data_IF_675020538190
#
_entry.id   IF_675020538190
#
_cell.length_a   1.000
_cell.length_b   1.000
_cell.length_c   1.000
_cell.angle_alpha   90.00
_cell.angle_beta   90.00
_cell.angle_gamma   90.00
#
_symmetry.space_group_name_H-M   'P 1'
#
loop_
_entity.id
_entity.type
_entity.pdbx_description
1 polymer ?
#
# COMPACT_ATOMS: atom_id res chain seq x y z
N UNK A 1 -23.23 8.40 -5.41
CA UNK A 1 -22.01 8.22 -5.49
C UNK A 1 -21.92 6.10 -4.69
N UNK A 2 -21.46 5.39 -5.62
CA UNK A 2 -21.28 4.25 -5.18
C UNK A 2 -20.65 3.30 -3.82
N UNK A 3 -21.24 2.87 -3.07
CA UNK A 3 -20.35 2.40 -1.89
C UNK A 3 -18.91 2.10 -2.56
N UNK A 4 -18.75 1.48 -3.55
CA UNK A 4 -17.38 1.40 -4.61
C UNK A 4 -16.97 2.59 -4.83
N UNK A 5 -17.50 3.76 -5.19
CA UNK A 5 -16.54 5.17 -4.99
C UNK A 5 -15.89 5.77 -3.80
N UNK A 6 -16.81 5.38 -2.61
CA UNK A 6 -16.47 5.68 -1.48
C UNK A 6 -15.78 5.35 -1.06
N UNK A 7 -15.93 3.81 -1.12
CA UNK A 7 -14.34 2.53 -1.09
C UNK A 7 -13.26 3.43 -1.95
N UNK A 8 -12.80 3.73 -2.57
CA UNK A 8 -11.74 4.03 -3.60
C UNK A 8 -10.97 5.47 -2.89
N UNK A 9 -12.11 6.64 -2.60
CA UNK A 9 -11.68 7.48 -1.81
C UNK A 9 -10.65 7.46 -0.84
N UNK A 10 -11.32 6.45 0.22
CA UNK A 10 -10.97 6.06 1.42
C UNK A 10 -9.54 5.46 1.31
N UNK A 11 -9.55 4.65 0.47
CA UNK A 11 -8.20 3.33 0.29
C UNK A 11 -7.20 4.55 -1.08
N UNK A 12 -7.57 5.61 -1.47
CA UNK A 12 -6.46 6.90 -1.84
C UNK A 12 -5.72 7.63 -1.09
N UNK A 13 -6.80 7.88 -0.08
CA UNK A 13 -6.61 8.96 1.00
C UNK A 13 -5.71 7.96 2.33
N UNK A 14 -5.80 6.96 2.43
CA UNK A 14 -5.00 6.08 3.14
C UNK A 14 -4.06 5.75 2.57
N UNK A 15 -3.81 5.24 1.22
CA UNK A 15 -2.34 4.98 0.50
C UNK A 15 -1.81 5.93 -0.06
N UNK A 16 -2.16 7.42 0.14
CA UNK A 16 -1.32 8.68 0.67
C UNK A 16 -0.52 8.90 1.72
N UNK A 17 -1.22 8.70 2.93
CA UNK A 17 -1.38 8.94 4.38
C UNK A 17 -0.30 8.21 5.29
N UNK A 18 -0.60 6.73 4.84
CA UNK A 18 0.13 5.82 5.18
C UNK A 18 1.31 5.51 4.65
N UNK A 19 1.23 5.37 3.25
CA UNK A 19 2.42 5.22 2.57
C UNK A 19 2.63 5.69 1.52
N UNK A 20 2.26 6.70 0.56
CA UNK A 20 2.56 7.65 -0.16
C UNK A 20 3.52 8.86 0.27
N UNK A 21 3.02 9.71 0.72
CA UNK A 21 3.90 11.15 1.78
C UNK A 21 4.39 10.44 2.56
N UNK A 22 4.55 9.51 3.47
CA UNK A 22 5.90 9.28 4.36
C UNK A 22 6.64 8.45 4.11
N UNK A 23 6.87 8.07 2.92
CA UNK A 23 7.67 7.57 1.52
C UNK A 23 8.29 8.48 0.84
N UNK A 24 7.66 9.27 0.64
CA UNK A 24 8.12 10.30 -0.32
C UNK A 24 8.58 11.49 0.58
N UNK A 25 8.44 11.64 1.86
CA UNK A 25 9.22 13.37 2.32
C UNK A 25 9.91 12.49 3.06
N UNK A 26 9.93 11.77 4.26
CA UNK A 26 10.45 11.30 5.51
C UNK A 26 10.96 9.87 5.80
N UNK A 27 11.32 9.21 4.53
CA UNK A 27 11.24 7.36 4.32
C UNK A 27 12.18 6.77 5.72
N UNK A 28 13.25 7.30 5.68
CA UNK A 28 14.02 7.13 7.17
C UNK A 28 13.24 6.81 8.71
N UNK A 29 12.43 8.17 8.80
CA UNK A 29 11.62 8.28 9.97
C UNK A 29 10.64 7.59 9.91
N UNK A 30 9.82 7.58 8.99
CA UNK A 30 8.96 5.92 8.46
C UNK A 30 9.08 4.61 9.10
N UNK A 31 10.52 4.41 7.93
CA UNK A 31 10.99 3.10 8.61
C UNK A 31 11.71 2.64 9.89
N UNK A 32 11.92 4.17 10.60
CA UNK A 32 11.86 3.75 12.25
C UNK A 32 10.65 4.00 13.22
N UNK A 33 9.18 4.29 12.59
CA UNK A 33 8.39 4.59 13.18
C UNK A 33 7.85 2.57 13.13
N UNK A 34 7.56 2.12 11.54
CA UNK A 34 7.56 0.72 11.36
C UNK A 34 9.22 -0.11 11.84
N UNK A 35 9.66 0.33 13.31
CA UNK A 35 10.88 -0.44 13.78
C UNK A 35 11.75 -1.44 12.92
N UNK A 36 12.31 -0.76 11.67
CA UNK A 36 13.19 -0.89 11.07
C UNK A 36 14.88 -0.38 11.75
N UNK A 37 15.70 -1.27 11.37
CA UNK A 37 17.24 -1.00 11.66
C UNK A 37 17.67 -0.30 10.60
N UNK A 38 17.72 1.39 10.95
CA UNK A 38 18.67 1.95 10.06
C UNK A 38 20.28 1.54 9.27
N UNK A 39 20.74 1.21 7.84
CA UNK A 39 21.77 0.92 7.53
C UNK A 39 22.36 2.06 7.70
N UNK A 40 24.31 2.25 8.08
CA UNK A 40 25.18 2.62 7.90
C UNK A 40 24.66 3.77 6.61
N UNK A 41 24.59 3.43 5.37
CA UNK A 41 24.32 3.84 4.11
C UNK A 41 22.75 4.04 3.95
N UNK A 42 22.77 5.45 3.99
CA UNK A 42 21.14 5.71 4.01
C UNK A 42 20.56 5.67 2.52
N UNK A 43 21.41 6.13 1.45
CA UNK A 43 20.99 6.86 0.38
C UNK A 43 19.98 6.03 -0.62
N UNK A 44 20.52 4.63 -0.43
CA UNK A 44 19.67 3.78 -1.32
C UNK A 44 18.60 3.43 -0.25
N UNK A 45 18.42 3.24 0.76
CA UNK A 45 16.84 3.24 1.43
C UNK A 45 16.44 4.52 1.32
N UNK A 46 16.59 6.02 0.89
CA UNK A 46 16.38 7.12 0.46
C UNK A 46 15.28 6.86 -0.64
N UNK A 47 16.79 6.61 -1.80
CA UNK A 47 16.23 6.72 -3.25
C UNK A 47 14.83 5.86 -3.05
N UNK A 48 14.85 4.59 -3.13
CA UNK A 48 14.19 3.02 -2.71
C UNK A 48 12.83 4.18 -2.58
N UNK A 49 13.01 4.38 -1.04
CA UNK A 49 11.84 4.46 -0.29
C UNK A 49 10.58 5.80 -0.96
N UNK A 50 11.47 7.12 -1.43
CA UNK A 50 10.97 8.08 -2.63
C UNK A 50 10.51 6.93 -3.34
N UNK A 51 10.89 6.58 -4.37
CA UNK A 51 10.64 5.76 -5.69
C UNK A 51 9.30 4.99 -4.91
N UNK A 52 9.02 3.77 -4.29
CA UNK A 52 8.14 3.37 -3.59
C UNK A 52 6.47 4.37 -3.68
N UNK A 53 7.04 5.66 -2.72
CA UNK A 53 6.36 6.72 -1.97
C UNK A 53 5.72 7.51 -3.76
N UNK A 54 6.58 7.42 -4.60
CA UNK A 54 5.98 8.10 -5.85
C UNK A 54 4.91 6.81 -6.30
N UNK A 55 4.96 5.82 -6.58
CA UNK A 55 4.47 4.51 -7.67
C UNK A 55 3.04 4.66 -6.29
N UNK A 56 2.75 4.53 -4.98
CA UNK A 56 1.77 4.45 -4.18
C UNK A 56 1.03 5.88 -4.26
N UNK A 57 1.33 6.78 -4.73
CA UNK A 57 1.23 8.64 -4.82
C UNK A 57 0.49 8.07 -5.79
N UNK A 58 1.14 7.65 -6.88
CA UNK A 58 0.22 7.56 -8.46
C UNK A 58 -1.15 6.15 -8.33
N UNK A 59 -0.64 5.78 -7.77
CA UNK A 59 -2.08 4.53 -7.47
C UNK A 59 -2.85 5.11 -6.50
N UNK A 60 -3.03 5.85 -5.23
CA UNK A 60 -3.38 6.78 -4.85
C UNK A 60 -4.43 7.81 -5.63
N UNK A 61 -3.98 8.38 -6.52
CA UNK A 61 -4.32 9.17 -7.54
C UNK A 61 -5.38 8.59 -8.58
N UNK A 62 -4.77 7.65 -9.09
CA UNK A 62 -5.49 6.64 -9.69
C UNK A 62 -6.72 6.06 -9.25
N UNK A 63 -6.73 5.85 -8.10
CA UNK A 63 -7.91 5.31 -6.86
C UNK A 63 -9.02 6.81 -7.22
N UNK A 64 -8.82 7.81 -7.11
CA UNK A 64 -9.43 8.81 -7.31
C UNK A 64 -10.44 9.23 -8.77
N UNK A 65 -9.56 8.92 -9.97
CA UNK A 65 -9.92 9.10 -11.28
C UNK A 65 -10.79 8.18 -11.26
N UNK A 66 -10.87 6.89 -11.01
CA UNK A 66 -11.33 5.87 -11.55
C UNK A 66 -12.93 5.64 -10.93
N UNK A 67 -13.06 6.97 -10.05
CA UNK A 67 -14.33 6.76 -9.38
C UNK A 67 -15.27 7.84 -10.34
N UNK A 68 -14.35 8.43 -11.59
CA UNK A 68 -15.82 8.83 -12.60
C UNK A 68 -15.36 8.07 -13.69
N UNK A 69 -15.33 7.09 -13.67
CA UNK A 69 -14.52 6.21 -14.95
C UNK A 69 -15.40 4.59 -14.51
N UNK A 70 -16.71 4.15 -14.43
CA UNK A 70 -17.28 3.36 -13.97
C UNK A 70 -16.34 1.97 -14.62
N UNK A 71 -16.17 2.14 -16.05
CA UNK A 71 -16.03 0.93 -16.96
C UNK A 71 -14.19 0.63 -16.36
N UNK A 72 -13.68 1.57 -15.78
CA UNK A 72 -12.13 1.31 -15.49
C UNK A 72 -12.22 0.90 -13.74
N UNK A 73 -13.20 0.72 -13.28
CA UNK A 73 -13.29 0.30 -11.68
C UNK A 73 -12.98 -1.09 -11.49
N UNK A 74 -13.44 -2.37 -12.29
CA UNK A 74 -12.96 -3.70 -12.35
C UNK A 74 -11.79 -4.13 -12.27
N UNK A 75 -10.74 -3.07 -13.45
CA UNK A 75 -9.63 -3.22 -13.93
C UNK A 75 -9.10 -2.92 -12.38
N UNK A 76 -9.11 -1.70 -12.27
CA UNK A 76 -7.92 -1.16 -10.87
C UNK A 76 -8.77 -2.03 -9.47
N UNK A 77 -9.70 -2.30 -9.29
CA UNK A 77 -9.98 -3.20 -8.19
C UNK A 77 -9.02 -4.53 -8.31
N UNK A 78 -9.17 -5.45 -9.80
CA UNK A 78 -8.48 -6.22 -9.49
C UNK A 78 -6.84 -5.65 -9.76
N UNK A 79 -6.17 -4.82 -9.91
CA UNK A 79 -4.88 -4.20 -9.19
C UNK A 79 -4.71 -4.35 -8.07
N UNK A 80 -5.80 -3.57 -6.98
CA UNK A 80 -5.46 -3.40 -5.98
C UNK A 80 -5.46 -4.95 -5.13
N UNK A 81 -6.13 -6.20 -5.56
CA UNK A 81 -6.28 -7.20 -5.20
C UNK A 81 -5.18 -7.85 -5.16
N UNK A 82 -4.50 -8.36 -6.70
CA UNK A 82 -3.40 -8.57 -7.15
C UNK A 82 -2.19 -8.13 -5.96
N UNK A 83 -2.19 -6.30 -5.61
CA UNK A 83 -1.16 -5.62 -4.91
C UNK A 83 -1.15 -6.33 -3.60
N UNK A 84 -2.26 -6.87 -3.05
CA UNK A 84 -2.34 -7.31 -1.59
C UNK A 84 -1.88 -8.52 -2.07
N UNK A 85 -2.28 -9.55 -2.80
CA UNK A 85 -1.34 -10.66 -2.73
C UNK A 85 -0.52 -10.74 -2.62
N UNK A 86 0.31 -10.05 -3.58
CA UNK A 86 1.91 -9.73 -3.52
C UNK A 86 2.30 -9.41 -2.54
N UNK A 87 1.90 -8.29 -1.72
CA UNK A 87 2.46 -7.67 -0.47
C UNK A 87 2.18 -8.99 0.88
N UNK A 88 1.14 -9.64 0.86
CA UNK A 88 1.01 -10.95 1.77
C UNK A 88 2.20 -11.69 1.33
N UNK A 89 2.75 -12.07 0.28
CA UNK A 89 3.53 -13.12 -0.32
C UNK A 89 4.80 -12.30 0.14
N UNK A 90 5.24 -11.22 -0.01
CA UNK A 90 6.01 -10.48 -0.10
C UNK A 90 6.86 -10.58 1.86
N UNK A 91 5.71 -10.34 2.65
CA UNK A 91 5.84 -10.30 4.40
C UNK A 91 5.78 -11.47 4.40
N UNK A 92 5.18 -12.14 4.21
CA UNK A 92 4.83 -13.71 4.27
C UNK A 92 7.11 -13.98 4.18
N UNK A 93 7.08 -13.79 3.29
CA UNK A 93 8.86 -14.27 3.00
C UNK A 93 9.92 -13.74 3.89
N UNK A 94 9.62 -12.52 3.80
CA UNK A 94 10.39 -11.69 5.28
C UNK A 94 10.14 -12.21 6.31
N UNK A 95 8.60 -12.60 7.15
CA UNK A 95 8.58 -13.25 8.73
C UNK A 95 9.68 -15.11 8.02
N UNK A 96 9.16 -15.29 7.56
CA UNK A 96 10.06 -16.43 7.36
C UNK A 96 11.25 -16.61 6.99
N UNK A 97 12.34 -15.69 6.59
CA UNK A 97 13.20 -15.24 6.51
C UNK A 97 13.74 -14.31 7.65
N UNK A 98 13.24 -14.13 8.34
CA UNK A 98 13.07 -12.74 9.97
C UNK A 98 13.97 -12.02 9.58
N UNK A 99 13.80 -11.35 8.13
CA UNK A 99 14.40 -10.44 7.83
C UNK A 99 13.71 -8.52 8.11
N UNK A 100 12.64 -8.73 8.42
CA UNK A 100 11.76 -7.53 8.96
C UNK A 100 11.08 -7.91 10.46
N UNK A 101 10.95 -6.66 10.98
CA UNK A 101 10.32 -6.56 12.23
C UNK A 101 8.85 -6.73 12.23
N UNK A 102 8.54 -7.19 13.75
CA UNK A 102 6.94 -7.40 13.98
C UNK A 102 6.14 -6.86 13.50
N UNK A 103 6.41 -5.55 13.63
CA UNK A 103 5.38 -4.13 12.60
C UNK A 103 4.86 -4.91 11.11
N UNK A 104 6.23 -5.28 10.37
CA UNK A 104 5.89 -5.95 9.10
C UNK A 104 5.25 -7.15 8.62
N UNK A 105 5.11 -8.03 9.94
CA UNK A 105 4.93 -9.33 10.42
C UNK A 105 3.46 -9.44 10.26
N UNK A 106 3.14 -8.18 11.43
CA UNK A 106 1.47 -8.00 11.52
C UNK A 106 0.21 -7.49 10.28
N UNK A 107 1.57 -6.75 9.29
CA UNK A 107 0.56 -6.13 8.15
C UNK A 107 0.25 -7.23 7.44
N UNK A 108 0.94 -8.57 7.51
CA UNK A 108 0.48 -9.93 6.91
C UNK A 108 -1.28 -10.09 7.17
N UNK A 109 -1.92 -9.74 8.12
CA UNK A 109 -3.15 -9.73 8.75
C UNK A 109 -3.43 -8.35 8.01
N UNK A 110 -2.76 -6.96 7.96
CA UNK A 110 -3.68 -6.31 7.05
C UNK A 110 -3.36 -6.19 6.03
N UNK A 111 -3.19 -7.00 5.26
CA UNK A 111 -2.84 -6.83 3.57
C UNK A 111 -4.09 -8.40 3.97
N UNK A 112 -4.27 -8.81 4.35
CA UNK A 112 -4.86 -9.88 4.39
C UNK A 112 -6.75 -9.32 4.56
N UNK A 113 -6.89 -7.99 5.73
CA UNK A 113 -8.06 -7.63 6.08
C UNK A 113 -8.60 -6.77 4.78
N UNK A 114 -7.60 -5.79 4.15
CA UNK A 114 -7.86 -5.01 3.03
C UNK A 114 -8.07 -5.83 1.90
N UNK A 115 -7.63 -6.95 1.59
CA UNK A 115 -8.10 -7.90 0.34
C UNK A 115 -9.55 -8.16 0.22
N UNK A 116 -9.83 -8.56 1.65
CA UNK A 116 -11.44 -8.92 1.99
C UNK A 116 -12.33 -7.67 1.63
N UNK A 117 -11.98 -6.82 2.52
CA UNK A 117 -12.74 -5.34 2.23
C UNK A 117 -12.74 -4.81 0.88
N UNK A 118 -11.63 -4.88 0.11
CA UNK A 118 -11.96 -4.57 -1.33
C UNK A 118 -12.40 -5.35 -1.87
N UNK A 119 -12.84 -6.85 -1.89
CA UNK A 119 -13.66 -7.68 -2.19
C UNK A 119 -15.59 -7.25 -1.88
N UNK A 120 -15.28 -6.98 -0.51
CA UNK A 120 -16.61 -6.59 -0.51
C UNK A 120 -17.33 -5.04 -1.13
N UNK A 121 -16.53 -4.47 -1.30
CA UNK A 121 -16.53 -3.17 -2.01
C UNK A 121 -16.52 -3.48 -3.88
N UNK A 122 -16.22 -4.43 -4.14
CA UNK A 122 -15.89 -4.96 -5.64
C UNK A 122 -16.97 -4.74 -6.55
N UNK A 123 -16.91 -4.18 -8.05
CA UNK A 123 -18.27 -3.38 -8.64
C UNK A 123 -18.56 -4.17 -9.61
N UNK A 124 -19.91 -4.79 -9.38
CA UNK A 124 -20.47 -5.91 -10.05
C UNK A 124 -21.25 -4.67 -11.12
#
# INVERSE_FOLDING_TARGET
>A
MGYSDIYLYVAGVAMLAAFGIPLLVVPLRWALFLRWEIPQTENLVVFLGRSLGIFISLLAVFAFKVTSSPAAKPFFFDMMLWLFVAMIALHAYGAIRKTQPITETIEILLWVVLFLITLCFYPL
#
